data_IF_495427379244
#
_entry.id   IF_495427379244
#
_cell.length_a   1.000
_cell.length_b   1.000
_cell.length_c   1.000
_cell.angle_alpha   90.00
_cell.angle_beta   90.00
_cell.angle_gamma   90.00
#
_symmetry.space_group_name_H-M   'P 1'
#
loop_
_entity.id
_entity.type
_entity.pdbx_description
1 polymer ?
#
# COMPACT_ATOMS: atom_id res chain seq x y z
N UNK A 1 2.32 6.67 3.59
CA UNK A 1 2.62 5.41 3.12
C UNK A 1 4.23 4.64 3.57
N UNK A 2 5.31 5.15 2.69
CA UNK A 2 6.51 4.70 2.38
C UNK A 2 7.22 4.93 4.21
N UNK A 3 7.04 5.95 5.22
CA UNK A 3 6.96 6.10 6.24
C UNK A 3 6.70 5.44 7.15
N UNK A 4 5.71 4.91 7.09
CA UNK A 4 4.56 3.76 7.70
C UNK A 4 5.25 2.75 7.80
N UNK A 5 5.78 2.50 6.72
CA UNK A 5 6.17 1.04 6.54
C UNK A 5 7.56 0.57 7.40
N UNK A 6 8.29 2.01 7.07
CA UNK A 6 9.43 1.61 7.89
C UNK A 6 9.47 1.94 9.66
N UNK A 7 8.06 2.69 9.66
CA UNK A 7 8.25 2.65 10.95
C UNK A 7 7.37 1.53 11.77
N UNK A 8 6.97 0.67 11.22
CA UNK A 8 6.33 -0.58 11.15
C UNK A 8 7.48 -1.30 11.44
N UNK A 9 8.62 -1.69 10.74
CA UNK A 9 9.44 -2.71 10.65
C UNK A 9 10.50 -2.03 11.77
N UNK A 10 10.26 -1.02 11.86
CA UNK A 10 11.59 0.02 12.73
C UNK A 10 13.04 -0.57 11.84
N UNK A 11 13.14 -0.50 10.59
CA UNK A 11 14.39 -0.18 9.36
C UNK A 11 14.70 0.97 9.38
N UNK A 12 16.05 1.33 9.26
CA UNK A 12 16.73 2.28 8.76
C UNK A 12 16.44 2.57 7.93
N UNK A 13 17.08 1.98 6.60
CA UNK A 13 16.93 1.62 5.19
C UNK A 13 15.17 2.04 4.52
N UNK A 14 15.26 2.91 3.57
CA UNK A 14 14.11 2.93 2.97
C UNK A 14 13.50 1.52 2.26
N UNK A 15 12.46 1.29 2.41
CA UNK A 15 11.71 0.77 2.10
C UNK A 15 10.42 0.83 1.23
N UNK A 16 10.87 0.93 -0.10
CA UNK A 16 10.13 1.46 -1.29
C UNK A 16 8.74 0.57 -1.17
N UNK A 17 7.74 1.26 -1.79
CA UNK A 17 6.78 1.13 -1.81
C UNK A 17 5.84 1.35 -3.34
N UNK A 18 5.66 -0.10 -4.21
CA UNK A 18 5.43 0.29 -5.47
C UNK A 18 4.18 0.40 -5.73
N UNK A 19 3.01 1.42 -6.41
CA UNK A 19 1.71 0.95 -6.41
C UNK A 19 1.08 0.70 -7.66
N UNK A 20 0.13 0.40 -8.09
CA UNK A 20 -0.67 0.04 -9.26
C UNK A 20 -0.60 0.83 -11.04
N UNK A 21 -0.60 2.28 -10.10
CA UNK A 21 -1.07 3.37 -10.59
C UNK A 21 -0.20 4.79 -9.97
N UNK A 22 0.13 5.51 -10.70
CA UNK A 22 0.17 7.14 -10.59
C UNK A 22 -1.21 7.69 -10.46
N UNK A 23 -1.86 8.59 -9.11
CA UNK A 23 -2.84 9.60 -8.94
C UNK A 23 -1.90 11.02 -9.34
N UNK A 24 -2.94 11.79 -10.24
CA UNK A 24 -2.87 13.36 -9.83
C UNK A 24 -3.14 14.06 -8.72
N UNK A 25 -2.57 15.32 -8.61
CA UNK A 25 -3.24 15.99 -7.40
C UNK A 25 -4.38 16.22 -7.49
N UNK A 26 -5.30 15.67 -6.49
CA UNK A 26 -7.19 15.89 -6.14
C UNK A 26 -7.19 15.27 -6.53
N UNK A 27 -6.90 13.60 -6.99
CA UNK A 27 -7.76 12.54 -7.61
C UNK A 27 -7.66 11.85 -6.35
N UNK A 28 -9.11 11.15 -6.17
CA UNK A 28 -8.88 10.19 -5.19
C UNK A 28 -8.49 8.45 -5.60
N UNK A 29 -8.19 7.96 -4.56
CA UNK A 29 -8.85 6.18 -4.88
C UNK A 29 -9.46 5.73 -3.98
N UNK A 30 -10.05 4.66 -4.33
CA UNK A 30 -11.19 3.56 -3.77
C UNK A 30 -10.19 2.80 -3.26
N UNK A 31 -9.27 1.97 -4.51
CA UNK A 31 -8.91 0.58 -4.18
C UNK A 31 -7.48 0.68 -4.33
N UNK A 32 -6.68 1.40 -4.50
CA UNK A 32 -5.71 1.50 -4.87
C UNK A 32 -4.56 0.18 -4.40
N UNK A 33 -3.94 -0.45 -5.18
CA UNK A 33 -3.28 -1.90 -4.74
C UNK A 33 -1.62 -1.24 -4.60
N UNK A 34 -0.88 -1.57 -3.89
CA UNK A 34 0.25 -1.23 -3.95
C UNK A 34 1.25 -2.69 -3.10
N UNK A 35 2.65 -2.86 -3.38
CA UNK A 35 3.12 -3.77 -2.76
C UNK A 35 4.50 -3.56 -1.81
N UNK A 36 5.18 -4.04 -1.41
CA UNK A 36 6.23 -4.13 -0.80
C UNK A 36 6.64 -4.91 -0.54
N UNK A 37 8.23 -5.18 0.00
CA UNK A 37 8.70 -6.33 0.62
C UNK A 37 9.30 -5.79 2.09
N UNK A 38 8.89 -6.51 2.80
CA UNK A 38 9.27 -6.05 4.18
C UNK A 38 9.28 -7.56 5.04
N UNK A 39 10.08 -7.20 5.74
CA UNK A 39 10.24 -8.73 7.16
C UNK A 39 9.73 -8.18 8.41
N UNK A 40 8.75 -8.78 8.77
CA UNK A 40 7.64 -8.35 10.00
C UNK A 40 7.10 -9.97 10.42
N UNK A 41 6.77 -9.97 11.75
CA UNK A 41 6.43 -10.86 12.48
C UNK A 41 4.93 -10.87 12.90
N UNK A 42 4.30 -10.24 11.93
CA UNK A 42 2.74 -10.07 12.08
C UNK A 42 1.36 -10.59 11.02
N UNK A 43 0.60 -11.07 11.15
CA UNK A 43 -0.16 -11.67 10.77
C UNK A 43 -0.85 -10.23 9.48
N UNK A 44 -1.72 -10.69 8.58
CA UNK A 44 -2.58 -9.55 7.18
C UNK A 44 -3.38 -8.71 8.53
N UNK A 45 -4.21 -8.83 9.35
CA UNK A 45 -5.00 -8.15 10.29
C UNK A 45 -3.92 -7.04 11.13
N UNK A 46 -3.08 -7.59 11.50
CA UNK A 46 -1.83 -7.26 12.81
C UNK A 46 -0.91 -6.05 11.79
N UNK A 47 -0.63 -6.47 10.50
CA UNK A 47 0.35 -5.28 9.42
C UNK A 47 -0.49 -4.23 9.21
N UNK A 48 -2.42 -4.33 9.16
CA UNK A 48 -3.25 -3.87 8.69
C UNK A 48 -3.37 -2.49 9.69
N UNK A 49 -3.46 -3.48 11.03
CA UNK A 49 -3.95 -2.12 11.94
C UNK A 49 -2.60 -1.55 12.28
N UNK A 50 -1.17 -1.91 12.35
CA UNK A 50 -0.19 -1.38 12.55
C UNK A 50 0.16 -0.06 11.55
N UNK A 51 -0.11 -0.66 10.22
CA UNK A 51 -0.41 0.83 9.16
C UNK A 51 -1.40 1.80 9.21
N UNK A 52 -2.56 1.20 9.40
CA UNK A 52 -3.34 2.51 9.81
C UNK A 52 -3.46 3.23 11.05
N UNK A 53 -2.64 2.73 11.96
CA UNK A 53 -2.09 3.63 13.50
C UNK A 53 -0.75 4.46 12.91
N UNK A 54 -0.35 4.32 11.87
CA UNK A 54 0.71 5.02 11.37
C UNK A 54 0.23 6.11 9.95
N UNK A 55 -0.38 5.54 9.48
CA UNK A 55 -1.35 6.77 8.17
C UNK A 55 -2.06 8.42 8.72
N UNK A 56 -1.42 8.78 8.35
CA UNK A 56 -2.38 10.29 8.14
C UNK A 56 -4.09 9.72 7.65
N UNK A 57 -4.99 10.87 8.67
CA UNK A 57 -7.02 10.73 8.79
C UNK A 57 -6.89 10.06 7.02
N UNK A 58 -6.24 10.68 6.04
CA UNK A 58 -6.55 10.78 4.59
C UNK A 58 -6.35 9.60 3.54
N UNK A 59 -5.87 8.61 4.48
CA UNK A 59 -5.02 7.92 3.84
C UNK A 59 -5.18 6.26 4.54
N UNK A 60 -5.70 5.29 4.12
CA UNK A 60 -6.57 4.17 4.93
C UNK A 60 -6.13 2.45 3.99
N UNK A 61 -5.96 1.79 4.71
CA UNK A 61 -5.34 0.36 4.60
C UNK A 61 -6.63 -0.44 4.61
N UNK A 62 -7.42 -0.99 3.70
CA UNK A 62 -8.27 -1.77 3.41
C UNK A 62 -8.07 -2.95 3.04
N UNK A 63 -7.06 -3.69 2.61
CA UNK A 63 -6.77 -4.84 2.94
C UNK A 63 -5.28 -5.02 3.23
N UNK A 64 -4.79 -6.15 3.35
CA UNK A 64 -3.58 -7.19 3.05
C UNK A 64 -3.67 -8.42 2.72
N UNK A 65 -2.45 -8.54 2.08
CA UNK A 65 -2.48 -10.03 1.55
C UNK A 65 -0.81 -10.47 1.12
N UNK A 66 -0.55 -11.36 1.54
CA UNK A 66 0.80 -11.98 1.06
C UNK A 66 0.89 -12.82 -0.20
N UNK A 67 1.44 -11.91 -1.39
CA UNK A 67 1.39 -12.44 -2.60
C UNK A 67 2.72 -13.04 -2.47
N UNK A 68 2.98 -13.70 -4.58
CA UNK A 68 3.96 -14.01 -4.68
C UNK A 68 5.26 -13.36 -4.48
N UNK A 69 6.36 -13.76 -4.55
CA UNK A 69 8.05 -13.26 -4.88
C UNK A 69 7.64 -12.45 -5.99
N UNK A 70 7.22 -13.24 -6.73
CA UNK A 70 7.13 -11.86 -8.77
C UNK A 70 6.45 -11.39 -8.57
N UNK A 71 5.11 -11.06 -8.41
CA UNK A 71 4.30 -10.54 -8.01
C UNK A 71 4.41 -8.63 -8.59
N UNK A 72 4.34 -7.82 -9.09
CA UNK A 72 4.87 -6.45 -8.83
C UNK A 72 3.11 -5.73 -9.57
N UNK A 73 2.71 -5.04 -8.63
CA UNK A 73 1.18 -4.05 -8.42
C UNK A 73 1.42 -3.13 -10.55
N UNK A 74 2.15 -2.69 -10.48
CA UNK A 74 1.78 -2.21 -11.77
C UNK A 74 2.27 -3.33 -12.81
N UNK A 75 2.88 -3.93 -13.12
CA UNK A 75 3.03 -5.04 -14.03
C UNK A 75 2.27 -6.03 -14.33
N UNK A 76 1.89 -6.58 -13.29
CA UNK A 76 0.21 -7.86 -13.17
C UNK A 76 -0.92 -6.73 -13.06
N UNK A 77 -1.19 -5.75 -12.99
CA UNK A 77 -2.66 -5.10 -13.13
C UNK A 77 -2.97 -5.33 -14.64
N UNK A 78 -4.27 -6.41 -14.70
CA UNK A 78 -4.83 -6.16 -16.46
C UNK A 78 -5.69 -5.04 -16.56
N UNK A 79 -6.16 -4.26 -15.76
CA UNK A 79 -7.06 -3.34 -16.16
C UNK A 79 -7.24 -2.23 -14.61
N UNK A 80 -7.60 -1.14 -15.03
CA UNK A 80 -7.61 0.19 -14.00
C UNK A 80 -8.87 0.74 -14.72
N UNK A 81 -9.62 0.96 -13.18
CA UNK A 81 -10.95 1.65 -13.22
C UNK A 81 -10.91 3.03 -12.76
N UNK A 82 -11.77 3.84 -13.60
CA UNK A 82 -12.03 5.45 -12.96
C UNK A 82 -13.29 5.73 -13.14
N UNK A 83 -13.74 6.36 -11.79
CA UNK A 83 -14.88 6.89 -12.18
C UNK A 83 -14.81 8.53 -11.48
N UNK A 84 -15.82 9.27 -12.34
CA UNK A 84 -15.88 10.56 -12.21
C UNK A 84 -16.91 10.89 -11.80
N UNK A 85 -17.20 11.81 -11.05
CA UNK A 85 -18.46 12.74 -10.39
C UNK A 85 -18.76 13.93 -10.34
N UNK A 86 -19.50 14.51 -10.46
CA UNK A 86 -19.84 16.00 -10.44
C UNK A 86 -20.27 16.35 -8.97
#
# INVERSE_FOLDING_TARGET
MENAVQKITNSTDRIPVHGSGRTDAGVHAWAQVAHTDMKLKLDEGGIKRALNGNLPQDCRIVGVEHTHNDFHARYDAKSRYYRYQC
#
